data_IF_251693747587
#
_entry.id   IF_251693747587
#
_cell.length_a   1.000
_cell.length_b   1.000
_cell.length_c   1.000
_cell.angle_alpha   90.00
_cell.angle_beta   90.00
_cell.angle_gamma   90.00
#
_symmetry.space_group_name_H-M   'P 1'
#
loop_
_entity.id
_entity.type
_entity.pdbx_description
1 polymer ?
#
# COMPACT_ATOMS: atom_id res chain seq x y z
N UNK A 1 -17.45 -8.82 9.73
CA UNK A 1 -17.00 -7.84 9.24
C UNK A 1 -16.88 -8.26 7.23
N UNK A 2 -16.66 -9.38 6.89
CA UNK A 2 -15.98 -9.42 5.26
C UNK A 2 -17.72 -9.60 4.96
N UNK A 3 -18.33 -10.19 5.31
CA UNK A 3 -20.30 -10.13 4.70
C UNK A 3 -20.49 -8.88 4.97
N UNK A 4 -20.40 -7.69 5.36
CA UNK A 4 -20.92 -6.14 5.36
C UNK A 4 -20.20 -5.86 4.14
N UNK A 5 -19.50 -6.01 3.69
CA UNK A 5 -18.53 -5.23 2.57
C UNK A 5 -19.02 -5.93 1.22
N UNK A 6 -20.06 -6.49 1.11
CA UNK A 6 -20.19 -6.96 -0.35
C UNK A 6 -21.73 -6.61 -0.37
N UNK A 7 -22.69 -6.51 0.62
CA UNK A 7 -23.94 -6.05 0.95
C UNK A 7 -24.14 -4.83 0.84
N UNK A 8 -23.40 -3.81 -0.69
CA UNK A 8 -23.73 -2.15 -0.94
C UNK A 8 -24.03 -1.21 0.08
N UNK A 9 -23.77 -1.84 1.32
CA UNK A 9 -23.99 -0.65 2.28
C UNK A 9 -23.13 0.65 2.11
N UNK A 10 -23.90 1.76 1.71
CA UNK A 10 -23.29 3.38 1.37
C UNK A 10 -22.89 3.70 2.91
N UNK A 11 -21.72 3.56 3.38
CA UNK A 11 -21.14 4.26 4.58
C UNK A 11 -21.35 5.56 4.43
N UNK A 12 -22.02 5.71 5.62
CA UNK A 12 -23.01 6.99 5.90
C UNK A 12 -21.52 8.28 6.05
N UNK A 13 -20.69 7.32 6.54
CA UNK A 13 -19.39 8.25 7.76
C UNK A 13 -18.46 8.11 6.32
N UNK A 14 -17.60 9.51 5.90
CA UNK A 14 -16.44 9.20 4.66
C UNK A 14 -15.69 7.88 5.35
N UNK A 15 -14.87 8.56 6.84
CA UNK A 15 -14.03 7.46 7.40
C UNK A 15 -14.83 6.03 7.23
N UNK A 16 -15.63 5.79 7.08
CA UNK A 16 -15.59 4.34 7.08
C UNK A 16 -15.70 4.31 5.55
N UNK A 17 -16.52 5.03 4.12
CA UNK A 17 -16.31 4.80 3.10
C UNK A 17 -15.21 4.77 2.51
N UNK A 18 -14.35 5.77 3.02
CA UNK A 18 -12.84 4.88 2.76
C UNK A 18 -11.40 4.11 3.01
N UNK A 19 -12.04 3.92 4.40
CA UNK A 19 -11.24 2.13 4.73
C UNK A 19 -12.01 1.66 3.81
N UNK A 20 -13.07 0.87 3.64
CA UNK A 20 -13.73 -0.05 2.65
C UNK A 20 -13.37 -0.06 1.15
N UNK A 21 -12.94 1.40 0.55
CA UNK A 21 -12.41 1.71 -0.53
C UNK A 21 -11.11 1.12 -0.52
N UNK A 22 -10.22 1.47 0.85
CA UNK A 22 -9.00 1.16 0.99
C UNK A 22 -8.70 -0.47 0.55
N UNK A 23 -9.48 -0.85 1.59
CA UNK A 23 -9.11 -2.53 1.71
C UNK A 23 -10.13 -3.12 0.33
N UNK A 24 -10.95 -2.73 -0.74
CA UNK A 24 -11.44 -3.00 -1.80
C UNK A 24 -9.87 -3.01 -2.66
N UNK A 25 -9.26 -1.98 -2.69
CA UNK A 25 -7.80 -1.57 -3.24
C UNK A 25 -6.86 -2.16 -2.88
N UNK A 26 -6.53 -3.01 -2.00
CA UNK A 26 -5.60 -4.07 -1.53
C UNK A 26 -6.07 -5.85 -1.42
N UNK A 27 -7.08 -5.60 -1.45
CA UNK A 27 -8.06 -7.18 -1.69
C UNK A 27 -8.07 -7.41 -2.93
N UNK A 28 -8.27 -6.63 -4.48
CA UNK A 28 -8.30 -6.37 -5.41
C UNK A 28 -6.66 -6.64 -5.88
N UNK A 29 -5.80 -5.95 -5.30
CA UNK A 29 -4.19 -6.43 -5.69
C UNK A 29 -3.64 -7.74 -5.62
N UNK A 30 -4.13 -7.87 -4.12
CA UNK A 30 -4.03 -9.39 -3.57
C UNK A 30 -4.03 -10.38 -4.72
N UNK A 31 -5.54 -10.29 -4.87
CA UNK A 31 -6.41 -11.10 -5.67
C UNK A 31 -5.67 -11.26 -7.46
N UNK A 32 -4.83 -10.19 -7.86
CA UNK A 32 -3.98 -10.12 -9.02
C UNK A 32 -2.82 -10.52 -9.12
N UNK A 33 -2.44 -11.75 -7.71
CA UNK A 33 -1.09 -12.33 -7.48
C UNK A 33 -1.46 -13.75 -7.60
N UNK A 34 -0.81 -14.33 -8.28
CA UNK A 34 -0.24 -15.96 -8.80
C UNK A 34 -0.66 -16.23 -6.95
N UNK A 35 -1.42 -17.75 -7.20
CA UNK A 35 -1.82 -18.51 -6.16
C UNK A 35 -0.74 -18.83 -5.47
N UNK A 36 -0.81 -19.21 -4.02
CA UNK A 36 0.68 -18.99 -2.88
C UNK A 36 0.94 -19.77 -3.39
N UNK A 37 0.87 -21.89 -4.21
CA UNK A 37 1.72 -22.43 -4.20
C UNK A 37 2.55 -22.47 -5.89
N UNK A 38 2.06 -21.13 -6.43
CA UNK A 38 2.80 -21.32 -7.72
C UNK A 38 4.11 -19.91 -7.71
N UNK A 39 3.86 -18.90 -6.51
CA UNK A 39 5.41 -18.68 -5.82
C UNK A 39 6.60 -18.87 -5.82
N UNK A 40 7.10 -18.54 -6.43
CA UNK A 40 8.87 -18.68 -5.48
C UNK A 40 9.31 -17.61 -5.32
N UNK A 41 10.82 -18.19 -4.84
CA UNK A 41 11.49 -17.07 -3.60
C UNK A 41 11.90 -16.04 -4.84
N UNK A 42 12.07 -16.31 -6.06
CA UNK A 42 12.61 -15.48 -6.68
C UNK A 42 11.74 -13.75 -7.32
N UNK A 43 10.54 -14.00 -6.73
CA UNK A 43 9.53 -13.20 -7.05
C UNK A 43 8.88 -13.94 -7.44
N UNK A 44 7.51 -12.96 -8.02
CA UNK A 44 5.88 -13.30 -8.50
C UNK A 44 5.79 -13.30 -10.07
N UNK A 45 6.03 -13.70 -10.63
CA UNK A 45 5.51 -13.14 -12.27
C UNK A 45 4.11 -12.94 -12.45
N UNK A 46 3.89 -11.59 -11.77
CA UNK A 46 2.06 -10.83 -12.83
C UNK A 46 2.06 -10.92 -14.03
N UNK A 47 1.16 -10.56 -14.59
CA UNK A 47 0.85 -10.38 -16.24
C UNK A 47 1.34 -8.79 -15.87
N UNK A 48 1.99 -8.14 -16.96
CA UNK A 48 2.13 -6.78 -17.21
C UNK A 48 1.48 -5.72 -17.60
N UNK A 49 1.23 -5.51 -16.00
CA UNK A 49 -0.15 -4.42 -15.69
C UNK A 49 0.84 -3.01 -15.85
N UNK A 50 0.94 -2.15 -16.72
CA UNK A 50 1.35 -0.55 -17.13
C UNK A 50 1.82 0.09 -15.63
N UNK A 51 2.81 0.74 -15.00
CA UNK A 51 2.13 1.24 -13.76
C UNK A 51 1.80 1.89 -13.67
N UNK A 52 1.44 3.12 -14.41
CA UNK A 52 0.69 3.81 -14.68
C UNK A 52 -0.87 3.64 -14.26
N UNK A 53 -0.99 2.52 -14.92
CA UNK A 53 -2.79 2.16 -14.69
C UNK A 53 -2.64 1.09 -13.36
N UNK A 54 -1.55 0.76 -12.78
CA UNK A 54 -1.83 0.20 -11.21
C UNK A 54 -1.98 1.15 -10.85
N UNK A 55 -1.21 2.35 -10.75
CA UNK A 55 -1.21 3.27 -9.71
C UNK A 55 -2.61 3.93 -9.69
N UNK A 56 -3.56 4.11 -10.52
CA UNK A 56 -4.52 4.58 -11.34
C UNK A 56 -5.39 3.78 -10.73
N UNK A 57 -5.18 2.48 -10.67
CA UNK A 57 -6.53 1.28 -10.38
C UNK A 57 -6.35 1.52 -9.17
N UNK A 58 -5.40 1.50 -8.26
CA UNK A 58 -5.37 1.83 -6.47
C UNK A 58 -5.99 2.39 -6.16
N UNK A 59 -5.66 3.76 -6.59
CA UNK A 59 -6.45 4.84 -6.24
C UNK A 59 -8.30 4.85 -6.83
N UNK A 60 -8.12 4.60 -7.98
CA UNK A 60 -10.10 4.79 -7.97
C UNK A 60 -10.33 3.55 -7.29
N UNK A 61 -9.95 2.05 -6.51
CA UNK A 61 -10.41 1.38 -5.89
C UNK A 61 -10.30 1.76 -4.60
N UNK A 62 -9.42 2.43 -3.96
CA UNK A 62 -9.06 3.30 -3.22
C UNK A 62 -10.64 4.43 -2.49
N UNK A 63 -11.19 5.04 -3.47
CA UNK A 63 -12.02 6.04 -3.81
C UNK A 63 -13.43 5.39 -3.88
N UNK A 64 -13.38 4.44 -4.69
CA UNK A 64 -14.92 4.00 -4.79
C UNK A 64 -16.22 4.14 -3.67
N UNK A 65 -15.87 3.53 -2.38
CA UNK A 65 -16.76 4.26 -1.62
C UNK A 65 -17.00 5.82 -1.25
N UNK A 66 -16.03 6.48 -1.33
CA UNK A 66 -16.35 7.91 -1.28
C UNK A 66 -16.76 8.33 -2.64
N UNK A 67 -16.99 7.91 -4.20
CA UNK A 67 -17.43 7.86 -5.27
C UNK A 67 -18.80 7.80 -4.95
N UNK A 68 -19.12 6.33 -4.42
CA UNK A 68 -20.44 6.06 -4.33
C UNK A 68 -21.25 6.93 -3.73
N UNK A 69 -20.94 7.50 -2.60
CA UNK A 69 -21.51 8.41 -1.34
C UNK A 69 -21.85 9.76 -1.97
N UNK A 70 -20.81 9.89 -3.06
CA UNK A 70 -21.19 10.96 -3.64
C UNK A 70 -20.00 12.20 -2.61
N UNK A 71 -18.78 12.06 -2.02
CA UNK A 71 -17.92 12.75 -1.48
C UNK A 71 -16.73 13.20 -2.20
N UNK A 72 -16.37 12.15 -2.88
CA UNK A 72 -15.37 12.56 -3.96
C UNK A 72 -15.92 12.76 -5.41
N UNK A 73 -15.37 13.55 -5.99
CA UNK A 73 -15.84 13.86 -7.74
C UNK A 73 -15.50 13.07 -8.62
N UNK A 74 -15.81 12.49 -9.49
CA UNK A 74 -15.23 11.82 -10.62
C UNK A 74 -14.12 12.52 -11.28
N UNK A 75 -13.84 12.89 -11.23
CA UNK A 75 -12.38 13.72 -12.40
C UNK A 75 -11.15 13.82 -10.67
N UNK A 76 -11.81 13.60 -9.61
CA UNK A 76 -10.56 13.37 -9.01
C UNK A 76 -10.10 12.30 -8.60
N UNK A 77 -11.47 11.14 -9.38
CA UNK A 77 -10.37 9.54 -8.88
C UNK A 77 -9.71 9.37 -10.08
N UNK A 78 -8.37 8.55 -9.82
CA UNK A 78 -7.31 8.37 -10.70
C UNK A 78 -6.83 9.49 -11.19
N UNK A 79 -6.95 10.75 -10.68
CA UNK A 79 -6.30 11.68 -10.86
C UNK A 79 -5.14 12.19 -10.11
N UNK A 80 -3.86 12.29 -10.10
CA UNK A 80 -2.73 13.17 -9.56
C UNK A 80 -3.20 14.82 -9.12
N UNK A 81 -3.19 14.74 -7.85
CA UNK A 81 -3.02 16.66 -7.13
C UNK A 81 -1.66 17.10 -8.42
N UNK A 82 -1.20 16.80 -8.77
CA UNK A 82 0.07 17.33 -9.62
C UNK A 82 0.58 16.24 -10.80
N UNK A 83 0.41 16.09 -11.97
CA UNK A 83 1.37 14.89 -12.55
C UNK A 83 2.44 14.96 -13.04
N UNK A 84 2.78 15.92 -12.53
CA UNK A 84 4.91 15.65 -12.40
C UNK A 84 5.29 15.21 -10.99
N UNK A 85 4.17 14.61 -10.18
CA UNK A 85 4.44 13.74 -9.03
C UNK A 85 4.74 11.97 -9.06
N UNK A 86 3.71 11.69 -10.77
CA UNK A 86 3.77 10.69 -11.14
C UNK A 86 5.41 10.53 -11.38
N UNK A 87 5.88 11.06 -11.96
CA UNK A 87 7.23 10.83 -12.65
C UNK A 87 8.71 10.35 -11.68
N UNK A 88 8.98 10.82 -10.50
CA UNK A 88 9.46 10.19 -9.61
C UNK A 88 9.28 8.72 -8.90
N UNK A 89 8.15 8.41 -8.57
CA UNK A 89 6.94 7.54 -8.31
C UNK A 89 7.68 6.26 -9.31
N UNK A 90 7.60 6.56 -10.61
CA UNK A 90 7.59 5.45 -11.68
C UNK A 90 9.21 5.35 -12.24
N UNK A 91 10.11 6.07 -11.85
CA UNK A 91 11.30 5.84 -11.64
C UNK A 91 12.02 5.04 -10.40
N UNK A 92 11.18 5.71 -9.14
CA UNK A 92 11.88 4.49 -7.99
C UNK A 92 10.69 2.68 -8.41
N UNK A 93 9.72 2.69 -8.91
CA UNK A 93 9.13 2.01 -9.11
C UNK A 93 10.34 0.37 -10.10
N UNK A 94 10.93 1.34 -11.12
CA UNK A 94 11.68 1.13 -12.32
C UNK A 94 13.13 0.57 -11.95
N UNK A 95 13.31 1.14 -10.65
CA UNK A 95 15.23 1.19 -10.82
C UNK A 95 15.36 0.09 -9.89
N UNK A 96 16.66 -0.52 -10.14
CA UNK A 96 17.41 -1.47 -10.11
C UNK A 96 17.91 -1.56 -8.43
N UNK A 97 17.05 -0.47 -7.87
CA UNK A 97 17.40 -0.73 -6.30
C UNK A 97 16.79 -1.74 -5.28
N UNK A 98 17.30 -2.07 -4.10
CA UNK A 98 17.02 -3.02 -3.14
C UNK A 98 15.35 -2.96 -3.25
N UNK A 99 14.58 -3.88 -3.67
CA UNK A 99 13.27 -3.98 -3.08
C UNK A 99 12.84 -3.14 -1.77
N UNK A 100 13.67 -3.68 -0.97
CA UNK A 100 13.32 -2.85 0.57
C UNK A 100 13.34 -1.21 0.44
N UNK A 101 14.44 -0.37 -0.19
CA UNK A 101 14.38 0.95 -0.31
C UNK A 101 13.88 1.19 -1.82
N UNK A 102 13.33 0.95 -2.23
CA UNK A 102 12.07 0.83 -3.18
C UNK A 102 10.91 1.01 -2.55
N UNK A 103 10.13 0.39 -1.87
CA UNK A 103 9.16 -0.06 -1.10
C UNK A 103 9.15 1.03 -0.34
N UNK A 104 10.44 1.29 0.83
CA UNK A 104 10.05 2.37 1.35
C UNK A 104 10.18 3.72 0.69
N UNK A 105 11.22 4.30 -0.85
CA UNK A 105 11.18 5.58 -1.20
C UNK A 105 9.48 5.96 -2.01
N UNK A 106 8.61 4.83 -2.17
CA UNK A 106 7.38 5.00 -2.76
C UNK A 106 6.03 5.05 -2.19
N UNK A 107 6.61 4.18 -0.40
CA UNK A 107 5.88 5.33 0.55
C UNK A 107 6.10 6.24 1.32
N UNK A 108 7.22 6.60 1.02
CA UNK A 108 7.78 8.11 1.74
C UNK A 108 6.78 9.11 0.51
N UNK A 109 6.99 8.57 -0.51
CA UNK A 109 6.76 9.67 -1.58
C UNK A 109 5.38 10.01 -1.57
N UNK A 110 4.34 9.11 -1.76
CA UNK A 110 3.18 9.01 -1.67
C UNK A 110 2.55 9.76 -0.46
N UNK A 111 2.93 9.24 1.06
CA UNK A 111 2.72 9.99 1.67
C UNK A 111 2.79 11.28 2.02
N UNK A 112 4.21 11.92 2.08
CA UNK A 112 4.80 12.87 1.47
C UNK A 112 4.45 13.84 0.79
N UNK A 113 4.24 13.63 -0.43
CA UNK A 113 3.67 14.66 -1.83
C UNK A 113 2.46 14.27 -1.73
N UNK A 114 1.63 13.03 -1.40
CA UNK A 114 -0.03 13.61 -1.57
C UNK A 114 -0.29 13.29 -2.83
N UNK A 115 0.40 12.10 -3.66
CA UNK A 115 0.09 12.49 -4.90
C UNK A 115 -1.31 12.39 -5.74
N UNK A 116 -1.93 11.98 -4.55
CA UNK A 116 -3.41 11.43 -5.15
C UNK A 116 -4.08 12.15 -3.84
N UNK A 117 -5.18 12.72 -3.71
CA UNK A 117 -6.54 13.50 -2.88
C UNK A 117 -8.08 12.81 -3.35
N UNK A 118 -8.28 11.53 -2.26
CA UNK A 118 -7.55 11.68 -0.99
C UNK A 118 -6.86 10.23 -1.02
N UNK A 119 -6.22 9.30 -0.04
CA UNK A 119 -5.80 7.72 -0.47
C UNK A 119 -4.74 8.12 -1.04
N UNK A 120 -3.87 8.87 -1.18
CA UNK A 120 -2.48 8.77 -1.67
C UNK A 120 -1.57 7.75 -1.25
N UNK A 121 -1.78 8.14 0.38
CA UNK A 121 -0.42 7.07 0.99
C UNK A 121 -1.37 5.43 1.64
N UNK A 122 -2.27 5.29 0.82
CA UNK A 122 -2.77 4.06 0.96
C UNK A 122 -2.94 3.45 -0.88
N UNK A 123 -2.46 4.24 -2.01
CA UNK A 123 -1.66 4.01 -2.94
C UNK A 123 -0.27 3.82 -2.73
N UNK A 124 0.63 4.47 -2.56
CA UNK A 124 1.71 4.27 -1.52
C UNK A 124 2.15 2.76 -1.44
N UNK A 125 1.15 2.19 -0.24
CA UNK A 125 1.08 1.49 0.52
C UNK A 125 1.09 -0.18 -0.42
N UNK A 126 0.17 -0.19 -1.30
CA UNK A 126 -0.34 -1.04 -2.18
C UNK A 126 0.38 -1.04 -3.65
N UNK A 127 1.56 0.18 -4.14
CA UNK A 127 2.51 0.22 -4.98
C UNK A 127 4.19 -0.67 -4.09
N UNK A 128 4.30 -0.31 -2.79
CA UNK A 128 5.24 -0.66 -2.34
C UNK A 128 5.08 -2.36 -1.54
N UNK A 129 3.72 -2.97 -1.93
CA UNK A 129 3.15 -3.78 -1.65
C UNK A 129 3.22 -4.96 -2.68
N UNK A 130 3.57 -4.50 -4.34
CA UNK A 130 3.25 -4.85 -5.40
C UNK A 130 4.56 -5.25 -5.50
N UNK A 131 5.48 -4.10 -5.32
CA UNK A 131 6.69 -4.05 -5.25
C UNK A 131 7.56 -5.69 -4.37
N UNK A 132 7.15 -5.65 -3.15
CA UNK A 132 7.68 -6.34 -2.48
C UNK A 132 7.67 -7.69 -2.99
N UNK A 133 5.91 -8.01 -2.75
CA UNK A 133 5.75 -9.38 -3.72
C UNK A 133 6.10 -9.55 -4.96
N UNK A 134 6.53 -8.70 -5.61
CA UNK A 134 6.89 -9.25 -7.47
C UNK A 134 8.49 -9.25 -7.37
N UNK A 135 9.42 -8.48 -6.58
CA UNK A 135 10.63 -8.70 -6.34
C UNK A 135 11.17 -9.78 -5.02
N UNK A 136 10.32 -10.53 -4.47
CA UNK A 136 10.46 -11.71 -3.89
C UNK A 136 10.76 -11.72 -2.02
N UNK A 137 10.58 -10.31 -1.93
CA UNK A 137 10.62 -10.02 -0.61
C UNK A 137 9.46 -10.60 0.59
N UNK A 138 8.48 -10.32 -0.08
CA UNK A 138 7.18 -10.61 0.16
C UNK A 138 6.26 -11.51 -0.69
N UNK A 139 6.79 -12.71 -1.13
CA UNK A 139 5.90 -13.71 -1.94
C UNK A 139 4.85 -13.90 -1.79
N UNK A 140 4.34 -14.23 -0.38
CA UNK A 140 2.90 -14.30 0.31
C UNK A 140 2.30 -13.36 0.60
N UNK A 141 2.62 -12.14 0.35
CA UNK A 141 2.12 -10.57 0.05
C UNK A 141 0.89 -10.87 1.35
N UNK A 142 1.41 -11.18 2.28
CA UNK A 142 0.46 -10.71 3.52
C UNK A 142 1.39 -9.91 5.30
N UNK A 143 2.50 -9.25 4.26
CA UNK A 143 2.82 -8.40 5.26
C UNK A 143 2.05 -7.31 5.10
N UNK A 144 2.24 -6.52 6.60
CA UNK A 144 1.57 -5.06 6.97
C UNK A 144 2.43 -4.26 7.48
N UNK A 145 3.54 -3.69 6.93
CA UNK A 145 4.59 -2.75 7.32
C UNK A 145 3.54 -1.54 8.43
N UNK A 146 2.26 -0.88 8.05
CA UNK A 146 1.73 -0.31 8.70
C UNK A 146 1.23 -0.53 9.77
N UNK A 147 1.12 -1.45 9.79
CA UNK A 147 1.28 -2.12 11.85
C UNK A 147 2.32 -1.91 12.71
N UNK A 148 3.10 -1.32 12.34
CA UNK A 148 4.46 -0.70 13.07
C UNK A 148 4.36 0.74 13.40
N UNK A 149 4.00 1.12 12.24
CA UNK A 149 3.62 2.42 12.31
C UNK A 149 2.08 3.05 13.35
N UNK A 150 1.59 2.52 13.43
CA UNK A 150 0.49 2.12 13.95
C UNK A 150 0.69 2.17 15.59
N UNK A 151 1.36 1.26 16.38
CA UNK A 151 2.22 1.11 17.48
C UNK A 151 2.71 2.55 18.20
N UNK A 152 3.41 2.95 17.19
CA UNK A 152 3.99 4.29 17.51
C UNK A 152 3.80 5.76 15.96
N UNK A 153 2.95 6.16 16.00
CA UNK A 153 2.52 7.28 15.12
C UNK A 153 3.27 8.17 15.32
N UNK A 154 3.91 8.72 16.32
CA UNK A 154 4.99 10.01 16.21
C UNK A 154 6.34 9.70 16.03
N UNK A 155 6.62 8.45 16.02
CA UNK A 155 8.09 8.08 15.85
C UNK A 155 8.25 7.73 14.11
N UNK A 156 6.99 7.44 13.73
CA UNK A 156 6.64 7.06 12.11
C UNK A 156 6.88 8.31 11.29
N UNK A 157 6.20 9.23 12.20
CA UNK A 157 6.49 10.75 11.36
C UNK A 157 7.58 11.26 11.59
N UNK A 158 8.32 11.27 12.68
CA UNK A 158 9.73 11.49 13.03
C UNK A 158 10.78 11.00 11.91
N UNK A 159 10.03 9.72 11.42
CA UNK A 159 11.16 9.01 10.69
C UNK A 159 10.79 9.21 8.91
N UNK A 160 9.92 9.47 8.62
CA UNK A 160 9.35 10.29 7.40
C UNK A 160 9.72 11.30 7.51
N UNK A 161 10.31 12.74 8.48
CA UNK A 161 10.70 13.75 8.17
C UNK A 161 12.36 13.32 8.12
N UNK A 162 13.07 12.43 8.13
CA UNK A 162 14.20 12.63 7.68
C UNK A 162 14.29 11.80 6.24
N UNK A 163 13.18 11.66 5.62
CA UNK A 163 13.23 11.98 4.28
C UNK A 163 12.82 12.96 3.54
N UNK A 164 12.04 13.39 3.90
CA UNK A 164 11.93 15.38 3.89
C UNK A 164 13.37 15.87 3.90
N UNK A 165 14.09 15.48 4.66
CA UNK A 165 15.10 15.89 4.72
C UNK A 165 16.64 15.93 3.71
N UNK A 166 16.59 14.47 2.54
CA UNK A 166 17.11 14.44 2.12
C UNK A 166 18.79 14.34 2.43
N UNK A 167 18.82 14.26 3.42
CA UNK A 167 20.48 13.82 3.66
C UNK A 167 20.49 12.46 4.03
N UNK A 168 21.28 11.82 4.08
CA UNK A 168 21.92 10.37 4.24
C UNK A 168 21.56 9.97 5.41
N UNK A 169 21.58 10.57 6.00
CA UNK A 169 21.13 9.72 7.83
C UNK A 169 19.84 9.96 7.95
N UNK A 170 19.07 10.80 7.45
CA UNK A 170 17.49 10.77 7.11
C UNK A 170 17.31 9.77 6.11
N UNK A 171 17.46 9.86 5.14
CA UNK A 171 17.62 8.44 4.02
C UNK A 171 17.47 6.84 4.78
N UNK A 172 18.64 7.04 5.48
CA UNK A 172 19.31 5.71 6.29
C UNK A 172 18.01 5.97 7.64
N UNK A 173 17.34 6.59 8.37
CA UNK A 173 16.82 6.41 9.41
C UNK A 173 15.13 5.95 8.53
N UNK A 174 15.00 6.47 7.71
CA UNK A 174 13.76 6.08 6.87
C UNK A 174 13.51 4.74 6.51
N UNK A 175 14.44 4.43 5.81
CA UNK A 175 14.78 2.71 5.44
C UNK A 175 15.04 2.10 6.17
N UNK A 176 15.60 2.02 7.49
CA UNK A 176 15.60 1.47 8.55
C UNK A 176 14.32 1.18 9.40
N UNK A 177 13.39 2.45 9.77
CA UNK A 177 12.21 2.40 9.93
C UNK A 177 11.01 1.61 9.55
N UNK A 178 11.30 1.59 8.15
CA UNK A 178 10.37 1.03 6.72
C UNK A 178 11.06 -0.70 7.00
N UNK A 179 12.12 -1.15 6.56
CA UNK A 179 12.13 -2.09 7.05
C UNK A 179 12.48 -3.02 8.58
N UNK A 180 12.02 -1.84 9.40
CA UNK A 180 11.13 -2.96 11.04
C UNK A 180 9.60 -2.94 10.83
N UNK A 181 9.21 -2.08 10.07
CA UNK A 181 8.06 -2.09 9.89
C UNK A 181 7.73 -3.53 8.97
N UNK A 182 8.18 -3.81 7.83
CA UNK A 182 8.34 -4.94 6.95
C UNK A 182 8.27 -6.72 7.90
N UNK A 183 9.46 -6.64 8.60
CA UNK A 183 9.81 -7.26 10.01
C UNK A 183 8.24 -7.27 10.82
N UNK A 184 8.12 -6.22 11.31
CA UNK A 184 6.92 -6.37 12.19
C UNK A 184 5.64 -7.00 11.44
N UNK A 185 5.56 -6.56 10.44
CA UNK A 185 4.09 -6.93 9.59
C UNK A 185 4.49 -8.34 8.95
N UNK A 186 5.26 -8.64 8.81
CA UNK A 186 5.55 -9.76 8.38
C UNK A 186 5.05 -11.22 9.95
N UNK A 187 5.35 -10.65 10.84
CA UNK A 187 4.87 -11.31 12.33
C UNK A 187 3.21 -11.57 12.73
N UNK A 188 2.83 -9.46 11.90
CA UNK A 188 1.65 -9.34 12.50
C UNK A 188 0.76 -10.62 11.41
N UNK A 189 1.29 -10.79 10.07
CA UNK A 189 0.81 -11.40 9.04
C UNK A 189 0.79 -12.95 9.27
N UNK A 190 1.56 -13.18 10.09
CA UNK A 190 1.91 -14.88 10.05
C UNK A 190 0.81 -15.58 11.06
N UNK A 191 0.69 -14.14 12.44
CA UNK A 191 0.01 -14.27 13.30
C UNK A 191 -1.67 -14.39 12.69
N UNK A 192 -2.01 -13.97 11.93
CA UNK A 192 -3.21 -13.58 11.41
C UNK A 192 -3.71 -14.98 10.63
N UNK A 193 -2.48 -15.69 10.20
CA UNK A 193 -2.52 -16.73 8.90
C UNK A 193 -3.36 -17.71 10.13
N UNK A 194 -2.23 -18.17 11.32
CA UNK A 194 -2.48 -19.05 12.22
C UNK A 194 -3.82 -18.91 12.81
N UNK A 195 -4.29 -18.03 13.32
CA UNK A 195 -5.56 -17.81 13.50
C UNK A 195 -6.69 -17.94 12.67
N UNK A 196 -6.76 -18.01 11.32
CA UNK A 196 -7.51 -18.38 10.34
C UNK A 196 -7.43 -19.41 10.13
N UNK A 197 -6.30 -20.19 10.11
CA UNK A 197 -5.90 -21.75 10.08
C UNK A 197 -6.67 -22.39 11.59
N UNK A 198 -6.78 -22.07 12.82
CA UNK A 198 -7.20 -22.64 13.79
C UNK A 198 -8.91 -22.30 14.09
N UNK A 199 -9.31 -21.78 13.45
CA UNK A 199 -10.69 -20.59 13.28
C UNK A 199 -11.29 -20.11 14.01
N UNK A 200 -10.09 -19.33 14.47
CA UNK A 200 -10.53 -18.15 15.38
C UNK A 200 -10.58 -16.84 15.21
N UNK A 201 -10.75 -16.45 13.75
CA UNK A 201 -11.36 -15.40 13.07
C UNK A 201 -12.47 -16.08 12.57
N UNK A 202 -13.80 -15.14 13.29
CA UNK A 202 -15.01 -15.55 12.48
C UNK A 202 -15.42 -14.40 12.02
#
# INVERSE_FOLDING_TARGET
ALSMADEGGTASDPGAALALGIWRSQWRLASGFPALNTRSQGGVRVAPTPLPALIAGLHRDACSGLLAAGLTAPGQVATPTDPALLAPALEYARCDAPALAVAAALTAHFRFRRVFSPASSAVGAGLARWVLVTRGVDPTGVCVPSAYDALDPARAECSLAGWVSADEAGLARWITHYCAGVVYGAQVGRDVARHVQAGRLS
#
